data_IF_416368075757
#
_entry.id   IF_416368075757
#
_cell.length_a   1.000
_cell.length_b   1.000
_cell.length_c   1.000
_cell.angle_alpha   90.00
_cell.angle_beta   90.00
_cell.angle_gamma   90.00
#
_symmetry.space_group_name_H-M   'P 1'
#
loop_
_entity.id
_entity.type
_entity.pdbx_description
1 polymer ?
#
# COMPACT_ATOMS: atom_id res chain seq x y z
N UNK A 1 -6.50 -17.18 -24.33
CA UNK A 1 -6.86 -18.00 -23.02
C UNK A 1 -7.76 -17.02 -21.93
N UNK A 2 -8.39 -17.48 -21.31
CA UNK A 2 -9.16 -16.12 -20.19
C UNK A 2 -7.98 -14.89 -19.68
N UNK A 3 -7.08 -15.06 -19.67
CA UNK A 3 -6.06 -13.92 -19.40
C UNK A 3 -6.27 -12.95 -20.61
N UNK A 4 -6.04 -13.32 -21.26
CA UNK A 4 -6.15 -12.76 -22.75
C UNK A 4 -7.07 -11.66 -23.47
N UNK A 5 -8.61 -12.23 -23.09
CA UNK A 5 -9.54 -11.68 -23.09
C UNK A 5 -10.33 -10.62 -22.21
N UNK A 6 -9.44 -10.77 -20.92
CA UNK A 6 -9.42 -9.96 -19.51
C UNK A 6 -8.79 -8.54 -20.18
N UNK A 7 -6.93 -8.59 -20.64
CA UNK A 7 -6.42 -7.71 -21.40
C UNK A 7 -6.93 -6.78 -22.09
N UNK A 8 -8.07 -8.05 -23.27
CA UNK A 8 -8.12 -6.70 -24.04
C UNK A 8 -9.61 -5.98 -23.76
N UNK A 9 -10.51 -6.60 -22.80
CA UNK A 9 -11.28 -5.83 -22.46
C UNK A 9 -11.13 -4.68 -21.05
N UNK A 10 -9.77 -4.49 -20.45
CA UNK A 10 -9.36 -3.90 -20.08
C UNK A 10 -8.62 -2.27 -20.92
N UNK A 11 -7.87 -3.33 -21.95
CA UNK A 11 -7.49 -2.36 -23.02
C UNK A 11 -8.82 -1.64 -23.48
N UNK A 12 -9.68 -2.43 -23.91
CA UNK A 12 -11.05 -1.21 -24.67
C UNK A 12 -11.60 -0.19 -23.55
N UNK A 13 -11.68 -0.84 -22.41
CA UNK A 13 -12.10 0.38 -21.66
C UNK A 13 -11.33 1.38 -21.03
N UNK A 14 -10.06 0.94 -21.40
CA UNK A 14 -9.28 2.16 -21.39
C UNK A 14 -9.44 3.21 -22.45
N UNK A 15 -9.76 2.63 -23.34
CA UNK A 15 -9.56 3.72 -25.03
C UNK A 15 -10.34 4.49 -24.96
N UNK A 16 -11.55 3.55 -24.36
CA UNK A 16 -13.28 4.48 -24.12
C UNK A 16 -12.52 5.33 -23.27
N UNK A 17 -11.65 5.46 -22.44
CA UNK A 17 -11.93 6.72 -21.50
C UNK A 17 -10.98 7.92 -21.88
N UNK A 18 -10.47 6.93 -23.19
CA UNK A 18 -9.20 8.25 -23.71
C UNK A 18 -8.03 8.69 -22.98
N UNK A 19 -7.98 9.17 -21.95
CA UNK A 19 -7.16 9.29 -20.41
C UNK A 19 -7.50 9.54 -19.33
N UNK A 20 -6.38 8.92 -18.42
CA UNK A 20 -6.45 8.91 -16.97
C UNK A 20 -5.62 9.22 -16.01
N UNK A 21 -5.44 9.30 -14.84
CA UNK A 21 -4.30 9.35 -13.35
C UNK A 21 -4.79 8.40 -12.98
N UNK A 22 -3.74 7.56 -13.12
CA UNK A 22 -3.88 6.22 -12.32
C UNK A 22 -3.62 6.96 -10.39
N UNK A 23 -4.10 6.31 -9.71
CA UNK A 23 -4.01 6.58 -8.57
C UNK A 23 -2.78 5.36 -8.13
N UNK A 24 -1.50 5.79 -7.96
CA UNK A 24 -0.40 5.13 -8.11
C UNK A 24 0.05 4.54 -6.81
N UNK A 25 0.57 3.87 -5.95
CA UNK A 25 0.53 3.17 -4.66
C UNK A 25 1.93 2.62 -5.01
N UNK A 26 2.63 2.57 -5.55
CA UNK A 26 3.91 1.12 -6.31
C UNK A 26 3.45 -0.11 -5.85
N UNK A 27 2.62 -0.96 -5.92
CA UNK A 27 1.80 -2.12 -5.37
C UNK A 27 1.53 -2.66 -6.78
N UNK A 28 1.91 -3.55 -6.82
CA UNK A 28 1.85 -4.47 -8.17
C UNK A 28 0.68 -4.19 -8.75
N UNK A 29 -0.61 -4.03 -7.94
CA UNK A 29 -1.89 -4.46 -9.09
C UNK A 29 -2.30 -2.50 -9.77
N UNK A 30 -1.84 -1.32 -8.77
CA UNK A 30 -1.91 -0.40 -9.31
C UNK A 30 -0.82 0.24 -10.53
N UNK A 31 0.30 -0.90 -10.12
CA UNK A 31 1.79 -0.91 -11.17
C UNK A 31 1.40 -1.51 -12.38
N UNK A 32 0.96 -2.63 -12.36
CA UNK A 32 0.06 -3.12 -14.02
C UNK A 32 -1.10 -2.09 -14.28
N UNK A 33 -1.75 -1.47 -13.62
CA UNK A 33 -2.91 -0.55 -14.59
C UNK A 33 -2.62 0.30 -14.67
N UNK A 34 -1.31 1.10 -14.54
CA UNK A 34 -0.46 2.16 -14.71
C UNK A 34 0.55 1.60 -16.24
N UNK A 35 0.88 0.74 -16.26
CA UNK A 35 1.64 -0.15 -17.63
C UNK A 35 0.49 -0.55 -18.81
N UNK A 36 -0.58 -0.51 -18.18
CA UNK A 36 -1.40 -1.10 -18.97
C UNK A 36 -2.13 -0.23 -19.89
N UNK A 37 -2.68 1.25 -18.81
CA UNK A 37 -3.01 2.38 -19.21
C UNK A 37 -1.98 2.85 -20.38
N UNK A 38 -0.88 2.65 -19.91
CA UNK A 38 0.38 3.29 -21.07
C UNK A 38 0.16 2.73 -22.74
N UNK A 39 0.46 1.01 -22.85
CA UNK A 39 0.49 0.21 -23.56
C UNK A 39 -1.17 0.61 -23.90
N UNK A 40 -2.28 1.24 -24.09
CA UNK A 40 -3.38 1.26 -24.52
C UNK A 40 -3.68 2.87 -25.02
N UNK A 41 -2.86 3.67 -24.01
CA UNK A 41 -3.41 5.21 -24.62
C UNK A 41 -1.96 6.03 -24.93
N UNK A 42 -0.78 5.62 -24.93
CA UNK A 42 0.17 6.12 -24.81
C UNK A 42 0.43 6.87 -23.24
N UNK A 43 1.95 7.21 -23.24
CA UNK A 43 2.17 8.21 -22.26
C UNK A 43 1.77 9.81 -22.27
N UNK A 44 1.32 10.42 -23.17
CA UNK A 44 0.22 11.52 -22.90
C UNK A 44 -0.48 11.65 -22.30
N UNK A 45 -1.47 10.46 -22.55
CA UNK A 45 -2.85 10.21 -22.26
C UNK A 45 -2.67 9.53 -20.65
N UNK A 46 -1.67 9.55 -19.45
CA UNK A 46 -1.50 8.66 -18.66
C UNK A 46 -0.46 9.51 -17.66
N UNK A 47 -1.08 9.57 -16.54
CA UNK A 47 -0.16 10.53 -15.49
C UNK A 47 -0.63 9.73 -13.91
N UNK A 48 0.71 9.16 -13.49
CA UNK A 48 1.26 8.18 -12.70
C UNK A 48 0.69 9.56 -11.52
N UNK A 49 -0.11 9.66 -10.28
CA UNK A 49 0.15 10.23 -8.83
C UNK A 49 0.06 9.88 -8.00
N UNK A 50 0.98 9.55 -7.15
CA UNK A 50 1.37 9.23 -6.02
C UNK A 50 0.57 10.42 -4.75
N UNK A 51 -0.12 9.70 -3.66
CA UNK A 51 -0.84 10.65 -3.02
C UNK A 51 0.53 10.72 -1.55
N UNK A 52 1.05 11.95 -1.28
CA UNK A 52 2.10 12.16 -0.22
C UNK A 52 1.71 12.36 0.70
N UNK A 53 1.98 11.38 2.03
CA UNK A 53 1.47 11.94 3.95
C UNK A 53 2.28 11.31 4.72
N UNK A 54 2.07 11.52 5.80
CA UNK A 54 2.57 11.02 6.74
C UNK A 54 2.41 9.40 6.70
N UNK A 55 1.59 8.93 6.18
CA UNK A 55 1.00 7.54 6.74
C UNK A 55 1.57 6.74 4.83
N UNK A 56 2.64 7.75 4.21
CA UNK A 56 3.06 6.68 2.86
C UNK A 56 4.30 6.33 3.41
N UNK A 57 5.32 5.35 3.55
CA UNK A 57 6.82 5.26 4.19
C UNK A 57 7.41 5.53 2.56
N UNK A 58 8.62 5.74 3.36
CA UNK A 58 9.50 6.87 2.85
C UNK A 58 10.14 5.88 1.25
N UNK A 59 10.01 4.81 1.16
CA UNK A 59 10.71 3.57 0.55
C UNK A 59 9.71 3.05 -0.50
N UNK A 60 8.73 3.43 -0.14
CA UNK A 60 7.31 3.57 -1.36
C UNK A 60 7.28 4.78 -2.63
N UNK A 61 7.60 6.39 -1.95
CA UNK A 61 7.55 7.49 -2.85
C UNK A 61 8.59 7.12 -3.82
N UNK A 62 10.24 6.52 -3.60
CA UNK A 62 11.12 6.44 -3.96
C UNK A 62 10.59 5.34 -5.02
N UNK A 63 10.48 4.41 -4.98
CA UNK A 63 10.03 3.09 -5.37
C UNK A 63 9.00 3.20 -7.07
N UNK A 64 7.71 4.04 -6.70
CA UNK A 64 6.63 4.44 -7.33
C UNK A 64 7.59 6.04 -8.52
N UNK A 65 8.44 6.90 -8.33
CA UNK A 65 9.09 7.61 -8.79
C UNK A 65 9.88 6.84 -10.30
N UNK A 66 10.93 6.02 -9.16
CA UNK A 66 11.35 5.29 -10.29
C UNK A 66 10.71 4.23 -11.57
N UNK A 67 9.83 3.99 -11.35
CA UNK A 67 8.48 3.24 -11.79
C UNK A 67 8.11 4.16 -13.15
N UNK A 68 7.42 5.29 -12.38
CA UNK A 68 6.86 5.83 -13.43
C UNK A 68 7.75 6.78 -14.26
N UNK A 69 9.26 6.87 -14.28
CA UNK A 69 9.80 7.30 -14.85
C UNK A 69 10.49 5.72 -15.86
N UNK A 70 10.81 4.94 -15.95
CA UNK A 70 10.82 3.69 -16.47
C UNK A 70 10.07 3.35 -17.15
N UNK A 71 8.64 3.80 -17.01
CA UNK A 71 7.37 3.50 -18.22
C UNK A 71 7.25 4.89 -18.71
N UNK A 72 8.66 6.03 -18.87
CA UNK A 72 7.87 7.37 -19.32
C UNK A 72 6.84 8.62 -18.78
N UNK A 73 6.13 7.97 -17.97
CA UNK A 73 4.94 8.39 -17.76
C UNK A 73 5.50 9.93 -16.55
N UNK A 74 4.22 11.12 -16.76
CA UNK A 74 4.11 12.17 -16.12
C UNK A 74 3.97 11.53 -14.47
N UNK A 75 4.94 11.90 -13.92
CA UNK A 75 4.10 11.75 -11.93
C UNK A 75 4.20 12.45 -11.42
N UNK A 76 2.75 12.75 -10.59
CA UNK A 76 2.54 13.96 -9.83
C UNK A 76 2.13 13.30 -8.35
N UNK A 77 2.98 14.27 -7.45
CA UNK A 77 2.81 13.68 -6.20
C UNK A 77 2.21 15.01 -4.80
N UNK A 78 0.77 14.89 -5.31
CA UNK A 78 -0.02 15.46 -4.23
C UNK A 78 0.19 15.23 -2.78
N UNK A 79 -0.08 16.06 -2.07
CA UNK A 79 -0.13 16.46 -0.58
C UNK A 79 -1.52 16.00 -0.51
N UNK A 80 -1.28 14.99 0.66
CA UNK A 80 -2.64 14.74 0.97
C UNK A 80 -3.02 15.34 2.57
N UNK A 81 -3.93 15.32 3.20
CA UNK A 81 -4.35 16.02 4.20
C UNK A 81 -5.43 15.30 5.05
N UNK A 82 -5.02 13.90 5.07
CA UNK A 82 -5.89 12.80 5.45
C UNK A 82 -5.75 13.02 7.32
N UNK A 83 -4.46 13.24 7.84
CA UNK A 83 -4.44 13.57 9.58
C UNK A 83 -5.51 14.57 9.76
N UNK A 84 -5.87 15.13 9.37
CA UNK A 84 -6.73 16.34 9.46
C UNK A 84 -8.31 16.24 9.52
N UNK A 85 -8.54 14.96 8.90
CA UNK A 85 -9.90 14.40 9.42
C UNK A 85 -9.96 13.19 10.06
N UNK A 86 -11.05 13.66 11.18
CA UNK A 86 -11.49 12.94 12.66
C UNK A 86 -11.63 11.79 12.33
N UNK A 87 -12.10 11.05 11.44
CA UNK A 87 -12.46 9.64 10.58
C UNK A 87 -11.07 8.53 10.63
N UNK A 88 -10.37 9.61 10.05
CA UNK A 88 -8.86 9.07 9.92
C UNK A 88 -8.34 8.58 10.88
N UNK A 89 -8.26 10.00 12.10
CA UNK A 89 -7.51 10.20 13.20
C UNK A 89 -8.14 9.01 14.19
N UNK A 90 -8.82 8.83 14.72
CA UNK A 90 -9.82 7.84 15.17
C UNK A 90 -9.40 6.61 15.11
N UNK A 91 -8.93 5.88 14.01
CA UNK A 91 -8.49 4.72 13.50
C UNK A 91 -9.44 3.54 14.16
N UNK A 92 -10.77 3.78 13.73
CA UNK A 92 -11.99 2.80 13.70
C UNK A 92 -11.41 1.46 12.72
N UNK A 93 -12.47 0.58 12.49
CA UNK A 93 -12.47 -0.02 11.18
C UNK A 93 -12.37 0.75 9.58
N UNK A 94 -12.78 2.10 10.05
CA UNK A 94 -13.10 2.58 8.48
C UNK A 94 -12.09 3.80 7.83
N UNK A 95 -11.39 3.90 9.18
CA UNK A 95 -10.18 4.81 8.61
C UNK A 95 -9.89 4.15 7.01
N UNK A 96 -9.70 3.55 6.64
CA UNK A 96 -9.36 3.49 4.86
C UNK A 96 -10.71 4.11 3.95
N UNK A 97 -11.81 4.35 4.40
CA UNK A 97 -12.87 4.87 3.67
C UNK A 97 -12.17 6.39 3.56
N UNK A 98 -11.87 7.33 4.79
CA UNK A 98 -11.45 8.91 4.76
C UNK A 98 -9.74 8.89 4.05
N UNK A 99 -9.34 7.52 4.44
CA UNK A 99 -7.68 7.91 3.74
C UNK A 99 -8.29 8.06 1.70
N UNK A 100 -9.07 6.82 0.93
CA UNK A 100 -8.91 7.32 -0.09
C UNK A 100 -10.30 8.03 -0.67
N UNK A 101 -10.74 8.75 0.53
CA UNK A 101 -11.90 9.21 0.39
C UNK A 101 -10.91 10.96 -0.40
N UNK A 102 -9.83 11.05 0.88
CA UNK A 102 -9.27 12.31 0.75
C UNK A 102 -8.44 11.90 -0.81
N UNK A 103 -7.58 10.90 -0.85
CA UNK A 103 -6.84 10.18 -2.47
C UNK A 103 -7.22 10.75 -3.32
N UNK A 104 -9.01 10.42 -3.36
CA UNK A 104 -9.33 10.66 -4.72
C UNK A 104 -9.77 12.31 -4.88
N UNK A 105 -10.23 13.13 -3.64
CA UNK A 105 -10.75 14.30 -3.99
C UNK A 105 -9.34 15.19 -4.20
N UNK A 106 -8.11 14.72 -3.91
CA UNK A 106 -6.73 15.50 -3.96
C UNK A 106 -6.74 15.64 -5.66
N UNK A 107 -7.04 14.70 -6.36
CA UNK A 107 -6.64 13.70 -7.66
C UNK A 107 -7.85 14.22 -8.73
N UNK A 108 -8.86 14.82 -8.38
CA UNK A 108 -10.05 15.41 -9.26
C UNK A 108 -9.49 16.69 -9.66
N UNK A 109 -8.86 18.01 -8.62
CA UNK A 109 -8.54 18.46 -9.37
C UNK A 109 -7.23 18.81 -10.47
N UNK A 110 -6.36 17.76 -10.25
CA UNK A 110 -5.77 16.91 -11.59
C UNK A 110 -6.21 16.89 -12.96
N UNK A 111 -7.71 16.58 -12.94
CA UNK A 111 -8.10 16.34 -13.95
C UNK A 111 -8.62 17.52 -15.19
N UNK A 112 -8.83 18.87 -14.45
CA UNK A 112 -8.63 19.87 -15.18
C UNK A 112 -7.75 20.67 -15.83
N UNK A 113 -6.70 20.46 -14.39
CA UNK A 113 -5.58 20.93 -14.90
C UNK A 113 -4.41 20.21 -15.76
N UNK A 114 -4.69 18.94 -15.95
CA UNK A 114 -4.14 18.41 -16.92
C UNK A 114 -4.77 18.02 -18.17
N UNK A 115 -6.17 18.21 -18.36
CA UNK A 115 -7.05 17.54 -19.63
C UNK A 115 -7.36 16.26 -19.36
N UNK A 116 -7.41 15.85 -18.46
CA UNK A 116 -7.82 14.16 -17.79
C UNK A 116 -9.11 13.97 -18.17
N UNK A 117 -9.04 12.32 -18.41
CA UNK A 117 -10.36 12.58 -18.58
C UNK A 117 -11.09 11.64 -17.56
N UNK A 118 -10.26 10.53 -16.37
CA UNK A 118 -11.05 9.86 -15.50
C UNK A 118 -9.73 9.86 -14.05
N UNK A 119 -9.90 9.19 -12.84
CA UNK A 119 -9.64 8.84 -12.18
C UNK A 119 -9.92 7.49 -12.20
N UNK A 120 -8.13 6.34 -12.09
CA UNK A 120 -8.35 5.13 -12.17
C UNK A 120 -7.35 4.48 -10.80
N UNK A 121 -8.27 3.65 -9.86
CA UNK A 121 -7.94 2.92 -9.06
C UNK A 121 -7.34 1.02 -9.13
N UNK A 122 -6.39 0.92 -8.69
CA UNK A 122 -5.74 -0.44 -9.15
C UNK A 122 -6.90 -1.89 -8.16
N UNK A 123 -8.20 -1.24 -8.43
CA UNK A 123 -8.95 -2.56 -7.59
C UNK A 123 -9.30 -3.61 -8.43
N UNK A 124 -8.71 -5.02 -7.99
CA UNK A 124 -8.68 -5.90 -8.91
C UNK A 124 -10.40 -6.68 -8.54
N UNK A 125 -10.88 -8.06 -8.77
CA UNK A 125 -11.68 -8.80 -9.44
C UNK A 125 -11.86 -9.24 -7.81
N UNK A 126 -11.00 -9.38 -7.16
CA UNK A 126 -10.80 -10.08 -5.88
C UNK A 126 -11.20 -9.38 -4.70
N UNK A 127 -10.88 -8.00 -4.92
CA UNK A 127 -11.44 -6.75 -4.03
C UNK A 127 -12.61 -6.99 -3.66
N UNK A 128 -13.94 -7.27 -5.02
CA UNK A 128 -14.73 -6.79 -4.71
C UNK A 128 -15.83 -8.09 -3.79
N UNK A 129 -14.96 -9.09 -3.80
CA UNK A 129 -15.50 -10.59 -3.37
C UNK A 129 -15.20 -10.30 -1.45
N UNK A 130 -14.05 -9.41 -1.32
CA UNK A 130 -14.45 -9.20 -0.13
C UNK A 130 -15.46 -8.44 0.74
N UNK A 131 -15.55 -8.80 2.07
CA UNK A 131 -16.70 -8.56 2.72
C UNK A 131 -16.80 -6.74 3.11
N UNK A 132 -15.23 -6.27 3.68
CA UNK A 132 -15.15 -5.05 4.01
C UNK A 132 -13.98 -4.05 3.48
N UNK A 133 -14.69 -3.29 2.52
CA UNK A 133 -13.70 -2.68 1.92
C UNK A 133 -14.18 -1.04 1.53
N UNK A 134 -13.90 -0.07 2.94
CA UNK A 134 -14.58 0.86 2.80
C UNK A 134 -13.54 2.13 2.08
N UNK A 135 -12.80 1.55 1.44
CA UNK A 135 -11.84 2.44 0.59
C UNK A 135 -12.33 2.13 -0.66
N UNK A 136 -12.35 1.49 -1.29
CA UNK A 136 -13.52 1.16 -2.59
C UNK A 136 -14.14 2.19 -2.47
N UNK A 137 -15.35 1.53 -1.84
CA UNK A 137 -16.81 2.18 -1.62
C UNK A 137 -16.43 4.21 -1.52
N UNK A 138 -15.33 4.29 -0.81
CA UNK A 138 -15.10 5.93 -0.70
C UNK A 138 -14.33 6.51 -1.96
N UNK A 139 -13.90 5.67 -3.10
CA UNK A 139 -13.19 5.81 -4.25
C UNK A 139 -14.26 6.17 -4.98
N UNK A 140 -15.37 4.64 -5.26
CA UNK A 140 -16.36 5.49 -6.31
C UNK A 140 -17.76 5.96 -6.17
N UNK A 141 -17.81 6.51 -4.59
CA UNK A 141 -18.35 7.71 -4.35
C UNK A 141 -18.01 8.74 -4.72
N UNK A 142 -16.72 8.40 -5.09
CA UNK A 142 -15.97 9.88 -5.59
C UNK A 142 -16.09 10.27 -7.01
N UNK A 143 -16.40 8.92 -7.96
CA UNK A 143 -15.98 8.74 -9.78
C UNK A 143 -14.88 7.94 -9.65
N UNK A 144 -14.29 7.48 -9.09
CA UNK A 144 -13.10 6.49 -9.27
C UNK A 144 -13.15 5.65 -10.00
N UNK A 145 -12.67 5.56 -11.06
CA UNK A 145 -13.02 4.13 -12.20
C UNK A 145 -12.14 2.84 -11.37
N UNK A 146 -12.73 1.71 -12.15
CA UNK A 146 -11.63 0.30 -11.50
C UNK A 146 -11.39 -0.25 -12.57
N UNK A 147 -10.86 -0.23 -13.73
CA UNK A 147 -10.30 -0.87 -15.40
C UNK A 147 -10.21 -2.56 -14.79
N UNK A 148 -9.63 -2.39 -13.85
CA UNK A 148 -8.92 -3.67 -13.09
C UNK A 148 -9.84 -4.94 -13.11
N UNK A 149 -10.77 -4.78 -12.19
CA UNK A 149 -12.53 -5.06 -11.53
C UNK A 149 -13.18 -5.14 -12.80
N UNK A 150 -13.39 -4.11 -13.94
CA UNK A 150 -14.70 -4.47 -14.50
C UNK A 150 -14.18 -4.80 -15.54
N UNK A 151 -13.00 -5.40 -16.05
CA UNK A 151 -12.48 -6.53 -16.63
C UNK A 151 -12.62 -8.01 -16.04
N UNK A 152 -12.98 -7.79 -14.92
CA UNK A 152 -12.90 -9.38 -14.18
C UNK A 152 -11.38 -9.75 -13.77
N UNK A 153 -10.59 -8.84 -13.82
CA UNK A 153 -8.86 -9.04 -13.41
C UNK A 153 -8.54 -9.66 -12.40
N UNK A 154 -8.65 -11.23 -12.18
CA UNK A 154 -8.12 -11.73 -10.35
C UNK A 154 -7.12 -10.86 -10.23
N UNK A 155 -6.51 -11.09 -9.12
CA UNK A 155 -4.85 -10.90 -8.35
C UNK A 155 -3.66 -11.40 -8.97
N UNK A 156 -4.05 -12.93 -8.58
CA UNK A 156 -3.49 -13.82 -9.58
C UNK A 156 -2.97 -13.51 -11.16
N UNK A 157 -3.88 -13.21 -12.21
CA UNK A 157 -4.02 -12.97 -13.47
C UNK A 157 -3.04 -11.97 -13.47
N UNK A 158 -3.32 -10.31 -12.62
CA UNK A 158 -2.86 -9.06 -12.51
C UNK A 158 -1.40 -9.62 -12.53
N UNK A 159 -0.75 -10.41 -11.70
CA UNK A 159 0.63 -10.96 -11.31
C UNK A 159 1.39 -11.68 -12.14
N UNK A 160 0.47 -12.64 -13.16
CA UNK A 160 1.01 -13.44 -14.13
C UNK A 160 1.10 -12.39 -15.72
N UNK A 161 0.12 -11.59 -15.65
CA UNK A 161 0.42 -10.66 -16.51
C UNK A 161 1.85 -9.83 -16.67
N UNK A 162 1.93 -9.04 -15.32
CA UNK A 162 3.11 -8.06 -15.35
C UNK A 162 3.98 -9.05 -15.00
N UNK A 163 4.79 -10.31 -14.85
CA UNK A 163 5.79 -11.39 -15.02
C UNK A 163 5.51 -11.35 -16.69
N UNK A 164 4.80 -11.64 -16.92
CA UNK A 164 4.90 -11.76 -18.59
C UNK A 164 5.33 -10.21 -19.27
N UNK A 165 4.96 -9.32 -18.77
CA UNK A 165 5.20 -7.95 -19.16
C UNK A 165 6.72 -7.65 -18.39
N UNK A 166 7.55 -7.92 -17.90
CA UNK A 166 8.86 -8.17 -17.03
C UNK A 166 8.74 -6.88 -16.35
N UNK A 167 7.74 -6.51 -15.42
CA UNK A 167 7.37 -5.59 -14.34
C UNK A 167 7.87 -6.24 -13.14
N UNK A 168 8.74 -5.34 -12.87
CA UNK A 168 9.51 -5.56 -11.35
C UNK A 168 8.72 -5.44 -9.94
N UNK A 169 7.22 -4.95 -10.28
CA UNK A 169 6.58 -5.13 -9.14
C UNK A 169 5.63 -6.47 -9.12
N UNK A 170 6.01 -7.54 -10.49
CA UNK A 170 5.02 -8.66 -10.44
C UNK A 170 4.92 -9.58 -9.35
N UNK A 171 6.11 -9.44 -8.42
CA UNK A 171 6.29 -10.64 -7.23
C UNK A 171 6.01 -9.68 -5.54
N UNK A 172 6.15 -8.30 -5.84
CA UNK A 172 6.12 -7.07 -4.80
C UNK A 172 5.00 -7.56 -3.75
N UNK A 173 5.43 -7.85 -2.86
CA UNK A 173 4.56 -7.62 -1.57
C UNK A 173 3.12 -6.41 -1.36
N UNK A 174 2.23 -6.69 -0.91
CA UNK A 174 1.37 -5.51 -0.39
C UNK A 174 1.65 -4.73 0.30
N UNK A 175 2.44 -3.55 -0.24
CA UNK A 175 2.65 -2.81 0.83
C UNK A 175 1.12 -1.45 1.04
N UNK A 176 1.19 -2.20 2.51
CA UNK A 176 0.21 -1.21 3.41
C UNK A 176 0.70 0.21 4.25
N UNK A 177 0.28 0.81 4.24
CA UNK A 177 0.50 2.27 4.66
C UNK A 177 0.67 1.81 6.42
N UNK A 178 1.68 2.89 6.45
CA UNK A 178 2.00 2.86 8.20
C UNK A 178 0.70 3.11 9.32
N UNK A 179 -0.49 3.44 8.90
CA UNK A 179 -1.47 3.58 9.56
C UNK A 179 -1.70 2.08 9.76
N UNK A 180 -1.55 0.91 8.83
CA UNK A 180 -2.02 -0.31 9.58
C UNK A 180 -0.91 -1.33 10.41
N UNK A 181 0.34 -0.11 11.25
CA UNK A 181 1.03 -0.79 12.04
C UNK A 181 0.34 -0.04 13.52
N UNK A 182 -0.84 0.68 13.49
CA UNK A 182 -1.26 1.22 14.57
C UNK A 182 -2.52 0.55 15.07
N UNK A 183 -2.38 -0.06 16.50
CA UNK A 183 -3.88 -0.71 16.84
C UNK A 183 -5.21 -0.06 16.74
N UNK A 184 -6.35 -0.89 16.32
CA UNK A 184 -7.23 0.01 16.69
C UNK A 184 -7.83 0.70 17.51
N UNK A 185 -8.62 1.92 17.42
CA UNK A 185 -8.59 2.78 18.53
C UNK A 185 -7.66 3.05 19.45
N UNK A 186 -6.32 3.20 18.91
CA UNK A 186 -5.54 4.17 18.84
C UNK A 186 -5.24 5.74 18.15
N UNK A 187 -5.25 6.46 18.67
CA UNK A 187 -5.55 7.52 17.41
C UNK A 187 -3.85 7.54 16.70
N UNK A 188 -4.57 7.73 15.68
CA UNK A 188 -3.10 8.03 14.48
C UNK A 188 -2.71 9.33 14.34
N UNK A 189 -1.28 9.33 14.62
CA UNK A 189 -0.96 10.90 14.96
C UNK A 189 0.73 10.92 14.25
N UNK A 190 0.97 12.02 13.67
CA UNK A 190 2.35 12.02 12.41
C UNK A 190 3.29 11.11 13.56
N UNK A 191 3.42 11.58 15.00
CA UNK A 191 4.47 11.34 15.62
C UNK A 191 4.68 9.71 15.60
N UNK A 192 3.06 9.26 15.49
CA UNK A 192 3.26 7.36 15.89
C UNK A 192 3.44 6.72 14.36
N UNK A 193 3.20 7.87 13.55
CA UNK A 193 3.37 6.80 12.01
C UNK A 193 4.90 7.12 12.17
N UNK A 194 5.48 8.47 12.04
CA UNK A 194 7.04 8.78 12.71
C UNK A 194 8.00 7.56 12.96
N UNK A 195 7.28 7.27 14.44
CA UNK A 195 8.33 6.60 15.58
C UNK A 195 8.52 4.50 14.85
N UNK A 196 6.86 4.33 13.87
CA UNK A 196 6.68 2.89 13.00
C UNK A 196 8.13 3.00 11.86
N UNK A 197 7.75 4.14 11.31
CA UNK A 197 9.00 3.95 10.28
C UNK A 197 10.29 4.04 10.54
N UNK A 198 11.09 5.15 11.60
CA UNK A 198 12.21 5.01 12.52
C UNK A 198 12.97 3.27 13.09
N UNK A 199 11.60 2.67 13.09
CA UNK A 199 12.05 1.36 13.92
C UNK A 199 11.75 0.45 12.58
N UNK A 200 11.13 0.27 11.57
CA UNK A 200 10.68 -0.45 10.47
C UNK A 200 12.42 -0.62 9.48
N UNK A 201 12.52 1.01 9.52
CA UNK A 201 13.90 1.48 9.03
C UNK A 201 15.52 0.82 9.43
N UNK A 202 14.96 1.35 11.10
CA UNK A 202 16.42 0.67 12.03
C UNK A 202 16.14 -0.85 11.76
N UNK A 203 15.44 -1.60 11.93
CA UNK A 203 15.79 -3.20 11.88
C UNK A 203 15.98 -3.69 10.44
N UNK A 204 15.66 -2.62 8.86
CA UNK A 204 15.77 -3.25 7.87
C UNK A 204 17.38 -3.32 7.86
N UNK A 205 18.13 -2.13 8.54
CA UNK A 205 19.21 -1.81 8.52
C UNK A 205 19.92 -2.50 9.43
N UNK A 206 19.72 -2.84 10.67
CA UNK A 206 20.45 -3.64 11.13
C UNK A 206 20.34 -5.51 10.86
N UNK A 207 19.24 -5.80 10.18
CA UNK A 207 18.79 -7.09 9.81
C UNK A 207 19.85 -7.22 8.65
N UNK A 208 19.99 -6.24 7.30
CA UNK A 208 21.23 -5.91 6.73
C UNK A 208 22.45 -6.54 7.28
N UNK A 209 22.93 -5.69 8.48
CA UNK A 209 24.52 -5.91 8.34
C UNK A 209 24.75 -7.02 9.11
N UNK A 210 23.47 -7.85 9.74
CA UNK A 210 23.88 -9.58 9.54
C UNK A 210 23.40 -10.07 8.83
N UNK A 211 23.37 -9.67 7.29
CA UNK A 211 22.91 -10.57 6.51
C UNK A 211 21.82 -11.57 6.51
N UNK A 212 20.60 -10.46 6.79
CA UNK A 212 19.17 -11.40 6.76
C UNK A 212 18.49 -10.75 5.73
N UNK A 213 18.23 -11.48 4.94
CA UNK A 213 17.00 -10.91 3.75
C UNK A 213 15.80 -10.98 4.78
N UNK A 214 14.82 -10.05 4.93
CA UNK A 214 13.65 -10.30 5.62
C UNK A 214 12.63 -9.11 4.73
N UNK A 215 11.95 -9.69 3.64
CA UNK A 215 10.67 -8.83 3.18
C UNK A 215 9.99 -8.34 4.37
N UNK A 216 9.66 -9.10 5.13
CA UNK A 216 8.58 -8.64 6.25
C UNK A 216 8.80 -8.19 7.27
N UNK A 217 9.10 -6.56 7.56
CA UNK A 217 9.65 -6.02 8.58
C UNK A 217 8.38 -5.14 8.76
N UNK A 218 7.79 -5.87 9.87
CA UNK A 218 6.41 -4.51 10.77
C UNK A 218 7.05 -4.30 12.22
N UNK A 219 6.61 -3.21 12.79
CA UNK A 219 6.54 -2.55 13.80
C UNK A 219 5.19 -2.37 14.08
N UNK A 220 4.66 -3.05 14.90
CA UNK A 220 2.72 -2.47 15.45
C UNK A 220 3.50 -1.98 16.68
N UNK A 221 2.20 -0.71 16.97
CA UNK A 221 2.41 0.26 17.71
C UNK A 221 0.57 -0.08 18.55
N UNK A 222 1.29 -0.78 19.79
CA UNK A 222 0.24 -1.22 20.29
C UNK A 222 0.06 0.19 21.66
N UNK A 223 -0.04 1.19 21.71
CA UNK A 223 0.55 2.14 22.41
C UNK A 223 1.88 2.37 22.85
N UNK A 224 2.03 1.87 24.24
CA UNK A 224 3.23 1.62 24.99
C UNK A 224 4.13 0.92 24.29
N UNK A 225 3.61 -0.28 24.01
CA UNK A 225 4.25 -2.03 23.82
C UNK A 225 4.08 -1.42 22.03
N UNK A 226 5.63 -2.04 21.32
CA UNK A 226 5.67 -2.37 20.38
C UNK A 226 5.79 -3.80 19.79
N UNK A 227 5.11 -4.39 18.90
CA UNK A 227 5.63 -5.96 18.54
C UNK A 227 5.92 -5.86 16.84
N UNK A 228 7.29 -6.57 17.23
CA UNK A 228 7.92 -6.51 15.85
C UNK A 228 7.86 -8.00 15.18
N UNK A 229 7.11 -8.08 14.27
CA UNK A 229 6.75 -9.03 13.18
C UNK A 229 7.88 -9.35 11.84
N UNK A 230 8.32 -10.28 11.82
CA UNK A 230 9.30 -10.49 11.35
C UNK A 230 8.78 -11.78 10.19
N UNK A 231 10.12 -12.29 8.95
CA UNK A 231 9.72 -13.32 8.53
C UNK A 231 10.10 -14.53 8.78
N UNK A 232 9.24 -15.79 9.44
CA UNK A 232 10.05 -16.85 10.15
C UNK A 232 10.88 -17.43 10.40
N UNK A 233 11.74 -17.43 9.45
CA UNK A 233 13.38 -17.81 9.31
C UNK A 233 13.88 -16.86 10.11
N UNK A 234 13.95 -15.35 9.96
CA UNK A 234 14.61 -14.28 11.16
C UNK A 234 13.87 -14.15 12.20
N UNK A 235 12.81 -14.57 12.63
CA UNK A 235 11.97 -14.59 14.22
C UNK A 235 13.06 -15.63 14.74
N UNK A 236 13.21 -16.98 14.13
CA UNK A 236 14.03 -17.82 14.95
C UNK A 236 15.65 -17.76 15.02
N UNK A 237 16.10 -16.66 13.65
CA UNK A 237 17.67 -16.48 13.94
C UNK A 237 18.02 -14.97 15.13
N UNK A 238 16.97 -14.50 15.12
CA UNK A 238 16.68 -13.14 16.38
C UNK A 238 16.84 -13.87 17.54
N UNK A 239 15.70 -14.71 17.77
CA UNK A 239 15.72 -15.48 19.21
C UNK A 239 16.45 -16.53 19.53
N UNK A 240 17.50 -16.76 18.74
CA UNK A 240 18.71 -17.76 19.07
C UNK A 240 20.21 -17.07 19.43
N UNK A 241 20.04 -15.78 18.79
CA UNK A 241 21.43 -14.94 18.74
C UNK A 241 20.71 -13.54 20.34
N UNK A 242 21.34 -13.58 21.36
CA UNK A 242 21.02 -12.81 22.34
C UNK A 242 21.67 -11.60 21.49
N UNK A 243 23.30 -11.12 21.19
CA UNK A 243 23.25 -9.69 20.51
C UNK A 243 22.63 -9.47 19.74
N UNK A 244 21.99 -10.05 18.68
CA UNK A 244 21.19 -10.10 17.51
C UNK A 244 19.47 -9.20 18.09
N UNK A 245 19.02 -9.98 19.11
CA UNK A 245 17.79 -9.62 19.77
C UNK A 245 17.71 -8.78 20.53
N UNK A 246 19.50 -7.84 21.03
CA UNK A 246 18.99 -6.98 21.89
C UNK A 246 19.69 -5.93 20.81
N UNK A 247 19.90 -5.97 19.76
CA UNK A 247 20.36 -4.72 18.83
C UNK A 247 18.79 -4.81 18.44
N UNK A 248 17.63 -5.41 18.18
CA UNK A 248 16.26 -5.43 17.81
C UNK A 248 15.55 -4.50 19.01
N UNK A 249 15.87 -4.88 19.90
CA UNK A 249 14.89 -3.89 20.77
C UNK A 249 15.67 -2.82 21.38
N UNK A 250 17.07 -2.48 21.37
CA UNK A 250 17.68 -1.26 21.24
C UNK A 250 17.04 -0.55 19.74
N UNK A 251 17.02 -0.99 18.87
CA UNK A 251 16.68 -0.06 17.93
C UNK A 251 15.61 0.47 17.42
N UNK A 252 14.28 -0.58 18.61
CA UNK A 252 13.04 -0.18 18.36
C UNK A 252 12.47 0.62 19.98
N UNK A 253 13.31 0.82 20.34
CA UNK A 253 13.03 1.68 21.43
C UNK A 253 13.81 3.03 21.65
N UNK A 254 14.89 3.32 20.76
CA UNK A 254 15.60 4.54 20.58
C UNK A 254 14.60 5.48 19.19
N UNK A 255 13.87 4.35 18.81
CA UNK A 255 12.78 4.88 18.04
C UNK A 255 11.37 5.96 18.52
N UNK A 256 11.23 5.01 19.69
CA UNK A 256 10.25 5.79 20.66
C UNK A 256 8.82 5.27 21.08
N UNK A 257 9.51 3.72 21.71
CA UNK A 257 8.74 2.95 22.16
C UNK A 257 9.55 2.44 23.77
N UNK A 258 8.38 2.11 24.12
CA UNK A 258 8.92 1.86 25.86
C UNK A 258 9.25 0.04 26.05
N UNK A 259 8.44 -0.43 25.29
CA UNK A 259 8.52 -2.28 25.39
C UNK A 259 8.36 -2.53 23.88
N UNK A 260 9.26 -3.87 24.20
CA UNK A 260 9.35 -4.35 22.86
C UNK A 260 9.51 -5.84 22.84
N UNK A 261 8.51 -6.30 22.00
CA UNK A 261 8.38 -7.76 21.87
C UNK A 261 8.72 -8.39 20.38
N UNK A 262 9.51 -9.55 20.40
CA UNK A 262 9.09 -9.96 18.92
C UNK A 262 8.22 -11.13 18.85
N UNK A 263 7.21 -11.14 17.63
CA UNK A 263 6.06 -12.11 17.31
C UNK A 263 6.97 -13.67 17.22
N UNK A 264 6.81 -14.12 18.29
CA UNK A 264 7.26 -15.97 17.34
C UNK A 264 6.12 -16.30 16.69
N UNK A 265 5.58 -15.62 16.10
CA UNK A 265 4.46 -16.78 15.23
C UNK A 265 4.95 -15.87 13.86
N UNK A 266 5.76 -14.48 13.75
CA UNK A 266 6.25 -13.44 12.76
C UNK A 266 5.37 -13.10 12.12
N UNK A 267 5.41 -12.45 10.59
CA UNK A 267 4.75 -11.97 10.03
C UNK A 267 3.49 -12.81 9.76
N UNK A 268 1.64 -11.90 9.77
CA UNK A 268 0.71 -12.14 9.20
C UNK A 268 0.07 -11.67 8.67
N UNK A 269 -0.48 -11.27 7.33
CA UNK A 269 -1.28 -10.52 6.51
C UNK A 269 -2.51 -10.28 7.96
N UNK A 270 -2.51 -8.80 7.99
CA UNK A 270 -4.32 -8.73 8.89
C UNK A 270 -3.97 -8.74 10.30
N UNK A 271 -2.97 -9.42 11.10
CA UNK A 271 -3.07 -9.65 12.48
C UNK A 271 -3.45 -8.82 13.11
N UNK A 272 -3.50 -7.42 12.88
CA UNK A 272 -4.04 -6.50 13.60
C UNK A 272 -5.43 -6.50 14.08
N UNK A 273 -6.55 -7.10 12.89
CA UNK A 273 -7.51 -7.39 12.72
C UNK A 273 -8.41 -8.16 13.98
N UNK A 274 -6.82 -9.28 14.18
CA UNK A 274 -7.17 -10.37 15.55
C UNK A 274 -7.30 -9.59 17.00
N UNK A 275 -7.04 -8.12 16.49
CA UNK A 275 -7.42 -7.55 18.19
C UNK A 275 -8.87 -6.82 18.57
N UNK A 276 -9.44 -6.35 16.82
CA UNK A 276 -11.20 -5.99 17.19
C UNK A 276 -11.94 -7.59 17.88
N UNK A 277 -13.36 -6.56 18.23
CA UNK A 277 -14.57 -7.54 18.67
C UNK A 277 -14.81 -8.73 17.71
N UNK A 278 -14.77 -8.00 16.63
CA UNK A 278 -15.07 -9.41 15.68
C UNK A 278 -14.17 -9.25 14.28
N UNK A 279 -13.22 -10.20 14.24
CA UNK A 279 -12.18 -10.17 13.48
C UNK A 279 -12.47 -10.49 12.29
N UNK A 280 -13.75 -11.78 12.03
CA UNK A 280 -14.08 -11.71 10.80
C UNK A 280 -14.92 -10.81 10.12
N UNK A 281 -15.40 -9.75 10.95
CA UNK A 281 -15.92 -8.87 9.83
C UNK A 281 -15.24 -8.09 8.76
N UNK A 282 -13.63 -8.06 9.28
CA UNK A 282 -12.19 -7.52 8.70
C UNK A 282 -11.36 -8.38 7.74
N UNK A 283 -11.77 -9.43 7.65
CA UNK A 283 -11.04 -10.68 7.04
C UNK A 283 -11.59 -10.67 5.42
#
# INVERSE_FOLDING_TARGET
>A
SPLRLRIEDLTARLQDLGSVVVAFSGGADSAFLLAAAVRALGTDSVVAATAVSPSLPSDELASAKTFASDLGVRHETPSTHEMEREGYRANTGDRCYFCKAELVEVLLPLLARLDIAAVATGTNADDARAGFRPGIRAAAERGAVTPLLDAGLTKEQVRAASRAWGLATWDKPAAACLSSRIAYGIQVTPLRLARVERAEVALRRLLAQHELTCDNVRVRDLGELARVELDLPVVARVQSSQPLFSGVVTAVEAAGFTSVVVDPKGFRSGSMNELLAEPERFR
#
